data_IF_691832238703
#
_entry.id   IF_691832238703
#
_cell.length_a   1.000
_cell.length_b   1.000
_cell.length_c   1.000
_cell.angle_alpha   90.00
_cell.angle_beta   90.00
_cell.angle_gamma   90.00
#
_symmetry.space_group_name_H-M   'P 1'
#
loop_
_entity.id
_entity.type
_entity.pdbx_description
1 polymer ?
#
# COMPACT_ATOMS: atom_id res chain seq x y z
N UNK A 1 -17.77 5.43 54.50
CA UNK A 1 -16.79 5.91 53.56
C UNK A 1 -17.00 5.66 52.16
N UNK A 2 -17.79 6.39 51.25
CA UNK A 2 -17.28 7.44 50.29
C UNK A 2 -16.50 7.01 48.88
N UNK A 3 -17.21 6.82 48.12
CA UNK A 3 -16.98 6.93 46.44
C UNK A 3 -15.50 7.38 46.34
N UNK A 4 -14.92 6.26 45.44
CA UNK A 4 -13.78 7.32 44.33
C UNK A 4 -14.19 6.31 43.30
N UNK A 5 -15.17 7.56 42.20
CA UNK A 5 -15.36 7.34 41.08
C UNK A 5 -14.09 8.42 40.24
N UNK A 6 -13.70 7.38 39.73
CA UNK A 6 -12.34 8.33 38.61
C UNK A 6 -12.35 7.87 37.43
N UNK A 7 -13.02 8.56 37.18
CA UNK A 7 -13.35 9.21 34.91
C UNK A 7 -11.83 9.72 34.37
N UNK A 8 -11.89 9.63 33.68
CA UNK A 8 -10.06 10.02 32.28
C UNK A 8 -10.63 9.25 31.17
N UNK A 9 -11.97 9.87 30.63
CA UNK A 9 -11.99 11.07 29.85
C UNK A 9 -10.84 10.91 28.20
N UNK A 10 -11.51 10.46 27.21
CA UNK A 10 -10.65 10.39 26.17
C UNK A 10 -10.05 11.71 25.52
N UNK A 11 -9.37 11.53 25.65
CA UNK A 11 -8.20 12.68 24.56
C UNK A 11 -8.77 12.49 22.61
N UNK A 12 -9.55 13.15 21.99
CA UNK A 12 -9.57 13.27 21.08
C UNK A 12 -8.93 14.43 20.41
N UNK A 13 -7.58 14.22 19.82
CA UNK A 13 -7.22 15.44 19.16
C UNK A 13 -7.45 15.72 17.62
N UNK A 14 -8.18 16.51 17.91
CA UNK A 14 -8.72 17.65 16.81
C UNK A 14 -7.67 18.23 15.64
N UNK A 15 -6.88 18.01 14.96
CA UNK A 15 -6.16 18.99 13.95
C UNK A 15 -6.96 19.57 13.12
N UNK A 16 -7.33 20.81 12.90
CA UNK A 16 -7.56 21.83 12.34
C UNK A 16 -6.50 22.64 12.30
N UNK A 17 -6.71 22.36 10.13
CA UNK A 17 -5.59 23.35 9.45
C UNK A 17 -6.11 24.86 9.93
N UNK A 18 -5.28 25.76 10.11
CA UNK A 18 -4.94 27.20 10.17
C UNK A 18 -3.56 27.70 9.76
N UNK A 19 -3.18 28.29 8.82
CA UNK A 19 -2.12 28.97 8.51
C UNK A 19 -2.17 29.80 9.38
N UNK A 20 -0.38 30.20 10.13
CA UNK A 20 -0.12 31.18 10.49
C UNK A 20 1.76 31.31 10.32
N UNK A 21 1.72 32.67 9.37
CA UNK A 21 2.77 33.28 9.29
C UNK A 21 4.14 33.58 10.30
N UNK A 22 5.16 33.37 10.28
CA UNK A 22 6.39 34.20 11.05
C UNK A 22 6.27 33.78 12.39
N UNK A 23 6.92 32.64 12.99
CA UNK A 23 8.00 33.03 14.04
C UNK A 23 8.67 32.39 13.56
N UNK A 24 10.16 33.16 13.66
CA UNK A 24 11.52 32.49 14.43
C UNK A 24 11.76 31.28 15.53
N UNK A 25 12.25 30.32 15.05
CA UNK A 25 12.48 29.18 16.45
C UNK A 25 13.37 29.87 16.36
N UNK A 26 13.64 30.29 17.98
CA UNK A 26 14.15 30.29 18.80
C UNK A 26 14.91 28.73 18.26
N UNK A 27 16.18 28.91 18.34
CA UNK A 27 16.98 27.95 18.43
C UNK A 27 17.30 27.42 20.08
N UNK A 28 16.54 26.82 20.53
CA UNK A 28 16.75 26.10 21.80
C UNK A 28 18.02 24.77 21.13
N UNK A 29 19.19 25.08 22.24
CA UNK A 29 20.11 23.90 21.96
C UNK A 29 20.07 22.56 22.25
N UNK A 30 19.21 22.01 21.73
CA UNK A 30 18.45 20.86 22.64
C UNK A 30 19.98 19.87 22.02
N UNK A 31 20.73 18.98 23.34
CA UNK A 31 22.04 18.72 23.19
C UNK A 31 21.43 17.44 22.04
N UNK A 32 22.92 17.26 21.17
CA UNK A 32 22.90 16.26 20.01
C UNK A 32 22.31 14.84 20.56
N UNK A 33 23.00 14.59 20.75
CA UNK A 33 22.52 13.12 21.80
C UNK A 33 20.94 13.06 22.07
N UNK A 34 20.43 14.15 22.95
CA UNK A 34 18.45 14.03 22.81
C UNK A 34 17.87 14.04 21.32
N UNK A 35 18.31 14.50 20.63
CA UNK A 35 17.70 14.63 19.27
C UNK A 35 17.98 13.52 18.20
N UNK A 36 18.58 12.60 18.59
CA UNK A 36 19.38 11.19 18.17
C UNK A 36 18.35 10.60 18.39
N UNK A 37 18.33 10.17 20.45
CA UNK A 37 17.35 9.37 20.71
C UNK A 37 16.05 9.81 20.30
N UNK A 38 15.95 10.67 20.14
CA UNK A 38 14.47 11.03 19.44
C UNK A 38 13.72 10.29 18.38
N UNK A 39 14.61 10.76 17.36
CA UNK A 39 14.70 9.91 16.17
C UNK A 39 14.62 8.68 16.05
N UNK A 40 15.65 7.88 16.93
CA UNK A 40 15.75 6.74 16.69
C UNK A 40 14.45 5.86 17.03
N UNK A 41 14.05 6.49 18.30
CA UNK A 41 12.21 5.74 18.78
C UNK A 41 11.17 6.59 17.63
N UNK A 42 11.33 7.64 17.05
CA UNK A 42 10.70 8.01 16.20
C UNK A 42 10.62 7.12 14.70
N UNK A 43 11.56 6.57 14.79
CA UNK A 43 11.31 5.69 13.32
C UNK A 43 11.29 4.25 13.80
N UNK A 44 11.68 3.97 14.84
CA UNK A 44 11.37 2.27 15.63
C UNK A 44 9.81 2.38 15.30
N UNK A 45 8.86 3.16 15.62
CA UNK A 45 7.52 3.79 15.94
C UNK A 45 7.37 3.57 14.11
N UNK A 46 7.76 4.45 13.28
CA UNK A 46 7.29 4.37 11.86
C UNK A 46 7.46 2.59 11.18
N UNK A 47 8.49 2.16 11.63
CA UNK A 47 8.78 0.62 11.11
C UNK A 47 7.94 -0.31 11.77
N UNK A 48 7.42 -0.27 13.09
CA UNK A 48 6.28 -0.78 13.83
C UNK A 48 5.17 -0.60 13.25
N UNK A 49 4.30 0.46 12.71
CA UNK A 49 2.95 0.83 11.92
C UNK A 49 3.31 0.46 10.75
N UNK A 50 4.35 0.02 9.86
CA UNK A 50 5.05 -0.29 8.32
C UNK A 50 4.78 -1.76 9.03
N UNK A 51 5.43 -2.91 10.13
CA UNK A 51 4.95 -4.30 10.09
C UNK A 51 3.57 -4.48 10.66
N UNK A 52 2.93 -4.04 10.90
CA UNK A 52 1.06 -3.81 11.11
C UNK A 52 0.58 -4.01 9.46
N UNK A 53 1.08 -2.53 9.01
CA UNK A 53 0.28 -2.61 7.69
C UNK A 53 0.52 -3.99 6.77
N UNK A 54 1.82 -4.63 6.79
CA UNK A 54 2.73 -5.31 6.15
C UNK A 54 1.55 -6.44 6.23
N UNK A 55 0.81 -7.03 7.62
CA UNK A 55 0.50 -7.88 8.34
C UNK A 55 -1.21 -7.81 7.64
N UNK A 56 -1.31 -6.44 8.01
CA UNK A 56 -3.04 -6.64 7.06
C UNK A 56 -2.84 -7.10 6.08
N UNK A 57 -1.94 -6.80 4.81
CA UNK A 57 -2.09 -6.63 3.87
C UNK A 57 -1.96 -8.45 3.75
N UNK A 58 -1.00 -9.36 4.20
CA UNK A 58 -1.19 -10.70 4.57
C UNK A 58 -2.91 -11.45 4.02
N UNK A 59 -3.47 -11.13 4.48
CA UNK A 59 -4.66 -11.26 5.01
C UNK A 59 -5.64 -11.48 3.39
N UNK A 60 -5.00 -10.52 2.19
CA UNK A 60 -5.56 -10.01 1.58
C UNK A 60 -5.30 -11.56 0.28
N UNK A 61 -4.68 -12.69 0.60
CA UNK A 61 -4.42 -13.96 0.00
C UNK A 61 -5.97 -14.63 -0.21
N UNK A 62 -6.98 -13.93 0.31
CA UNK A 62 -8.09 -14.28 0.75
C UNK A 62 -8.86 -14.03 -0.90
N UNK A 63 -8.03 -13.55 -1.42
CA UNK A 63 -8.95 -12.91 -2.86
C UNK A 63 -7.99 -13.61 -4.05
N UNK A 64 -7.16 -14.27 -3.57
CA UNK A 64 -6.66 -15.36 -4.82
C UNK A 64 -7.52 -16.41 -5.38
N UNK A 65 -8.04 -16.95 -4.60
CA UNK A 65 -9.45 -17.69 -4.80
C UNK A 65 -10.52 -17.31 -5.27
N UNK A 66 -10.90 -15.91 -4.75
CA UNK A 66 -12.00 -15.38 -4.79
C UNK A 66 -12.40 -15.13 -6.48
N UNK A 67 -14.06 -15.38 -6.81
CA UNK A 67 -14.21 -14.70 -7.97
C UNK A 67 -14.50 -12.88 -8.19
N UNK A 68 -13.33 -12.60 -8.86
CA UNK A 68 -13.29 -10.73 -8.82
C UNK A 68 -14.00 -10.04 -10.17
N UNK A 69 -15.69 -10.05 -9.64
CA UNK A 69 -16.50 -9.23 -10.85
C UNK A 69 -16.36 -7.75 -10.43
N UNK A 70 -16.53 -7.56 -9.67
CA UNK A 70 -17.12 -5.65 -9.24
C UNK A 70 -15.97 -5.27 -8.82
N UNK A 71 -15.38 -3.98 -9.11
CA UNK A 71 -14.29 -3.59 -8.56
C UNK A 71 -14.93 -2.28 -8.17
N UNK A 72 -14.20 -1.45 -7.28
CA UNK A 72 -14.50 0.19 -6.71
C UNK A 72 -14.17 0.81 -8.83
N UNK A 73 -14.55 1.98 -8.36
CA UNK A 73 -14.58 3.27 -9.49
C UNK A 73 -13.61 3.23 -9.74
N UNK A 74 -12.71 3.44 -11.33
CA UNK A 74 -11.34 3.02 -11.65
C UNK A 74 -10.19 2.36 -11.22
N UNK A 75 -10.96 1.04 -10.55
CA UNK A 75 -9.68 -0.06 -10.22
C UNK A 75 -9.87 -1.12 -10.68
N UNK A 76 -8.83 -1.93 -11.05
CA UNK A 76 -8.30 -3.20 -11.62
C UNK A 76 -7.46 -3.97 -10.63
N UNK A 77 -8.39 -5.56 -10.30
CA UNK A 77 -7.58 -6.38 -9.67
C UNK A 77 -6.55 -7.74 -10.71
N UNK A 78 -5.78 -7.72 -10.68
CA UNK A 78 -5.40 -8.78 -11.40
C UNK A 78 -4.44 -10.14 -10.63
N UNK A 79 -4.55 -11.18 -10.80
CA UNK A 79 -4.47 -12.55 -10.67
C UNK A 79 -3.24 -12.68 -11.41
N UNK A 80 -2.31 -13.40 -10.82
CA UNK A 80 -1.19 -13.97 -11.75
C UNK A 80 -0.19 -15.29 -10.75
N UNK A 81 0.75 -15.32 -11.85
CA UNK A 81 1.95 -16.19 -11.58
C UNK A 81 3.38 -15.19 -11.52
N UNK A 82 4.40 -15.75 -10.24
CA UNK A 82 4.97 -14.72 -9.88
C UNK A 82 6.29 -15.06 -11.00
N UNK A 83 6.85 -13.77 -11.91
CA UNK A 83 8.20 -14.08 -12.65
C UNK A 83 9.08 -13.39 -12.24
N UNK A 84 9.85 -14.12 -11.81
CA UNK A 84 11.57 -12.73 -10.89
C UNK A 84 10.18 -11.45 -10.03
N UNK A 85 10.50 -10.49 -10.77
CA UNK A 85 10.07 -9.43 -10.01
C UNK A 85 8.76 -8.95 -10.31
N UNK A 86 8.42 -9.23 -11.23
CA UNK A 86 6.64 -8.88 -11.51
C UNK A 86 6.05 -10.39 -11.51
N UNK A 87 4.36 -9.47 -11.46
CA UNK A 87 3.15 -10.88 -11.27
C UNK A 87 2.68 -10.84 -12.63
N UNK A 88 2.83 -12.17 -13.23
CA UNK A 88 2.49 -12.03 -15.24
C UNK A 88 1.06 -12.77 -14.63
N UNK A 89 -0.22 -11.81 -15.44
CA UNK A 89 -1.36 -11.66 -15.24
C UNK A 89 -2.02 -13.13 -16.01
N UNK A 90 -2.61 -14.11 -15.29
CA UNK A 90 -3.44 -15.70 -15.63
C UNK A 90 -4.63 -15.06 -16.16
N UNK A 91 -4.89 -15.95 -17.40
CA UNK A 91 -5.82 -16.07 -18.01
C UNK A 91 -7.08 -16.74 -16.67
N UNK A 92 -6.65 -17.26 -16.92
CA UNK A 92 -7.45 -17.71 -15.70
C UNK A 92 -7.30 -17.21 -14.33
N UNK A 93 -8.27 -16.22 -13.77
CA UNK A 93 -8.60 -15.82 -12.79
C UNK A 93 -8.34 -16.09 -11.20
N UNK A 94 -9.24 -17.80 -11.62
CA UNK A 94 -9.26 -18.44 -10.09
C UNK A 94 -8.47 -19.63 -9.84
N UNK A 95 -7.54 -19.74 -11.19
CA UNK A 95 -6.37 -20.88 -10.86
C UNK A 95 -5.83 -21.11 -10.05
N UNK A 96 -5.75 -21.99 -8.87
CA UNK A 96 -5.39 -22.02 -7.52
C UNK A 96 -3.97 -22.14 -7.77
N UNK A 97 -3.17 -22.05 -8.52
CA UNK A 97 -2.18 -21.84 -8.52
C UNK A 97 -1.45 -20.30 -8.86
N UNK A 98 -2.26 -19.54 -9.15
CA UNK A 98 -1.89 -18.10 -9.02
C UNK A 98 -1.30 -17.47 -7.71
N UNK A 99 -0.30 -16.95 -7.29
CA UNK A 99 0.49 -16.84 -6.29
C UNK A 99 0.96 -15.19 -5.93
N UNK A 100 0.44 -14.42 -6.75
CA UNK A 100 0.67 -12.88 -6.74
C UNK A 100 -0.89 -12.05 -7.09
N UNK A 101 -1.21 -11.29 -6.99
CA UNK A 101 -2.33 -10.29 -7.04
C UNK A 101 -1.62 -8.71 -7.08
N UNK A 102 -2.53 -7.99 -8.61
CA UNK A 102 -1.63 -7.01 -8.57
C UNK A 102 -3.48 -5.76 -8.85
N UNK A 103 -3.37 -4.72 -7.43
CA UNK A 103 -4.31 -3.72 -7.95
C UNK A 103 -3.59 -2.28 -8.44
N UNK A 104 -4.14 -1.93 -9.57
CA UNK A 104 -4.34 -0.93 -9.88
C UNK A 104 -5.40 0.31 -9.96
N UNK A 105 -4.96 1.66 -9.54
CA UNK A 105 -6.20 2.63 -9.82
C UNK A 105 -5.74 3.32 -10.94
N UNK A 106 -6.26 3.97 -11.34
CA UNK A 106 -6.56 4.64 -12.76
C UNK A 106 -6.91 6.10 -12.40
N UNK A 107 -6.45 6.98 -13.11
CA UNK A 107 -6.82 8.28 -12.61
C UNK A 107 -6.72 9.06 -14.12
N UNK A 108 -8.85 8.57 -14.84
CA UNK A 108 -8.94 9.12 -15.83
C UNK A 108 -9.12 10.84 -15.60
N UNK A 109 -8.11 11.38 -16.78
CA UNK A 109 -8.60 12.31 -16.43
C UNK A 109 -9.69 12.55 -17.85
N UNK A 110 -10.89 13.60 -17.59
CA UNK A 110 -12.12 13.24 -18.10
C UNK A 110 -11.75 13.68 -19.95
N UNK A 111 -11.10 13.36 -21.04
CA UNK A 111 -10.81 14.02 -22.12
C UNK A 111 -12.09 13.18 -22.44
N UNK A 112 -13.12 14.10 -23.33
CA UNK A 112 -13.77 13.64 -24.06
C UNK A 112 -13.49 13.18 -25.01
N UNK A 113 -14.81 11.99 -25.85
CA UNK A 113 -14.25 11.47 -26.80
C UNK A 113 -13.06 10.33 -27.10
N UNK A 114 -13.09 9.36 -26.91
CA UNK A 114 -12.90 7.78 -27.84
C UNK A 114 -12.78 6.85 -26.60
N UNK A 115 -13.33 6.01 -26.64
CA UNK A 115 -13.86 4.72 -26.41
C UNK A 115 -13.13 3.85 -25.75
N UNK A 116 -11.30 3.94 -25.78
CA UNK A 116 -10.90 3.22 -25.18
C UNK A 116 -9.90 3.50 -24.00
N UNK A 117 -11.14 3.98 -23.12
CA UNK A 117 -10.65 4.83 -21.96
C UNK A 117 -9.74 3.76 -21.04
N UNK A 118 -8.49 3.60 -20.94
CA UNK A 118 -7.64 3.06 -20.64
C UNK A 118 -6.62 4.75 -19.77
N UNK A 119 -7.01 5.56 -18.84
CA UNK A 119 -6.60 5.94 -17.76
C UNK A 119 -5.21 5.66 -17.89
N UNK A 120 -4.00 6.85 -17.30
CA UNK A 120 -2.57 6.27 -17.11
C UNK A 120 -2.93 5.67 -16.29
N UNK A 121 -2.22 4.24 -15.81
CA UNK A 121 -2.07 3.96 -14.04
C UNK A 121 -1.36 4.51 -13.41
N UNK A 122 -2.27 5.71 -12.04
CA UNK A 122 -1.63 6.35 -11.12
C UNK A 122 -1.00 5.46 -10.32
N UNK A 123 -1.27 4.58 -9.51
CA UNK A 123 -0.83 3.76 -8.42
C UNK A 123 -1.25 2.52 -9.01
N UNK A 124 -0.11 1.35 -8.05
CA UNK A 124 -0.44 0.39 -8.34
C UNK A 124 0.02 -0.63 -7.25
N UNK A 125 -0.66 -1.26 -6.48
CA UNK A 125 0.23 -2.35 -5.16
C UNK A 125 -0.12 -3.88 -5.65
N UNK A 126 1.28 -4.50 -5.97
CA UNK A 126 0.97 -5.94 -5.95
C UNK A 126 1.58 -6.91 -4.54
N UNK A 127 0.85 -7.72 -4.17
CA UNK A 127 1.36 -8.25 -3.14
C UNK A 127 1.87 -9.70 -3.87
N UNK A 128 2.88 -10.66 -3.74
CA UNK A 128 3.52 -11.18 -4.11
C UNK A 128 3.36 -12.41 -2.30
N UNK A 129 2.83 -13.99 -2.67
CA UNK A 129 2.71 -14.62 -1.71
C UNK A 129 3.23 -16.47 -1.96
N UNK A 130 3.55 -17.18 -1.06
CA UNK A 130 3.86 -17.97 -1.23
C UNK A 130 2.81 -19.17 -1.74
N UNK A 131 3.39 -20.07 -2.18
CA UNK A 131 2.61 -21.31 -3.13
C UNK A 131 2.01 -22.27 -1.49
N UNK A 132 0.52 -22.28 -1.85
CA UNK A 132 -0.27 -23.26 -1.28
C UNK A 132 -2.12 -22.63 -1.22
N UNK A 133 -2.94 -24.16 -0.75
CA UNK A 133 -3.94 -23.36 -0.94
C UNK A 133 -4.63 -23.03 0.60
N UNK A 134 -4.36 -23.16 1.93
CA UNK A 134 -4.89 -23.04 2.97
C UNK A 134 -4.00 -21.94 3.61
N UNK A 135 -2.68 -22.09 3.56
CA UNK A 135 -1.46 -20.47 4.28
C UNK A 135 -0.91 -20.41 3.12
N UNK A 136 -1.02 -18.68 2.90
CA UNK A 136 -0.49 -18.06 2.05
C UNK A 136 0.66 -17.34 3.02
N UNK A 137 1.99 -16.96 3.02
CA UNK A 137 2.44 -15.87 3.69
C UNK A 137 3.18 -14.89 2.54
N UNK A 138 3.14 -13.59 3.12
CA UNK A 138 3.51 -12.22 2.43
C UNK A 138 4.88 -12.59 1.91
N UNK A 139 5.48 -12.62 0.48
CA UNK A 139 6.95 -12.41 0.28
C UNK A 139 7.13 -11.37 -0.16
N UNK A 140 6.61 -10.36 -0.50
CA UNK A 140 6.88 -9.27 -1.07
C UNK A 140 6.02 -8.52 -1.48
N UNK A 141 5.94 -7.07 -1.62
CA UNK A 141 5.19 -6.12 -1.36
C UNK A 141 6.24 -4.99 -2.35
N UNK A 142 5.29 -4.85 -3.65
CA UNK A 142 5.33 -3.96 -4.77
C UNK A 142 4.66 -2.95 -5.00
N UNK A 143 4.95 -1.44 -4.40
CA UNK A 143 4.45 -0.40 -4.36
C UNK A 143 4.72 0.61 -5.60
N UNK A 144 3.67 1.02 -6.66
CA UNK A 144 3.92 2.21 -7.86
C UNK A 144 3.20 3.39 -7.12
N UNK A 145 3.83 4.83 -7.28
CA UNK A 145 2.72 5.68 -6.87
C UNK A 145 3.54 7.29 -7.09
N UNK A 146 2.75 8.10 -7.63
CA UNK A 146 3.74 9.16 -7.24
C UNK A 146 3.46 10.20 -6.03
N UNK A 147 5.01 10.32 -6.01
CA UNK A 147 4.55 11.31 -4.69
C UNK A 147 5.69 12.49 -4.72
N UNK A 148 5.10 13.36 -4.33
CA UNK A 148 6.18 14.83 -3.78
C UNK A 148 7.00 14.21 -2.47
N UNK A 149 8.01 14.15 -2.69
CA UNK A 149 8.82 13.72 -1.95
C UNK A 149 10.61 14.99 -1.54
N UNK A 150 10.86 15.16 0.12
CA UNK A 150 11.81 15.69 -0.21
C UNK A 150 13.18 15.46 -0.65
N UNK A 151 13.17 14.27 -1.26
CA UNK A 151 14.49 13.80 -2.32
C UNK A 151 13.93 14.82 -3.41
N UNK A 152 12.81 15.27 -3.85
CA UNK A 152 12.82 16.18 -5.13
C UNK A 152 11.53 17.35 -5.21
N UNK A 153 11.90 18.54 -5.58
CA UNK A 153 10.69 19.67 -5.33
C UNK A 153 9.72 19.42 -6.63
N UNK A 154 9.92 18.61 -7.23
CA UNK A 154 9.01 18.28 -8.05
C UNK A 154 8.26 16.77 -7.90
N UNK A 155 6.99 16.75 -8.39
CA UNK A 155 6.23 15.03 -8.16
C UNK A 155 6.91 14.05 -8.63
N UNK A 156 7.28 13.15 -8.28
CA UNK A 156 8.24 11.92 -8.70
C UNK A 156 7.22 10.64 -8.73
N UNK A 157 7.75 10.08 -9.61
CA UNK A 157 7.24 8.48 -9.82
C UNK A 157 8.11 7.56 -8.83
N UNK A 158 7.48 6.89 -7.80
CA UNK A 158 8.54 6.04 -6.78
C UNK A 158 7.96 4.24 -6.85
N UNK A 159 8.83 3.70 -7.10
CA UNK A 159 8.92 2.27 -6.65
C UNK A 159 9.24 1.32 -5.81
N UNK A 160 7.90 1.46 -4.84
CA UNK A 160 8.83 0.57 -3.36
C UNK A 160 8.90 -0.99 -3.76
N UNK A 161 9.86 -2.22 -3.17
CA UNK A 161 9.83 -2.91 -3.12
C UNK A 161 9.96 -3.84 -1.91
N UNK A 162 9.30 -4.04 -1.29
CA UNK A 162 9.46 -4.31 0.05
C UNK A 162 10.15 -6.28 0.14
N UNK A 163 11.21 -6.58 0.11
CA UNK A 163 11.36 -8.01 -0.30
C UNK A 163 11.16 -9.07 0.87
N UNK A 164 10.43 -8.78 2.31
CA UNK A 164 10.22 -9.29 2.95
C UNK A 164 9.62 -8.70 4.54
N UNK A 165 8.27 -8.68 4.29
CA UNK A 165 7.54 -7.37 4.77
C UNK A 165 7.14 -8.08 5.92
N UNK A 166 7.69 -9.55 6.85
CA UNK A 166 7.03 -9.54 7.89
C UNK A 166 8.22 -10.47 8.68
N UNK A 167 8.99 -9.90 8.33
CA UNK A 167 10.38 -10.52 9.02
C UNK A 167 10.87 -10.42 10.34
N UNK A 168 11.12 -8.28 10.68
CA UNK A 168 11.51 -7.90 11.64
C UNK A 168 10.78 -6.40 11.72
N UNK A 169 11.29 -5.75 12.63
CA UNK A 169 10.89 -4.18 12.77
C UNK A 169 11.44 -3.64 11.89
N UNK A 170 12.61 -3.68 12.34
CA UNK A 170 13.96 -3.11 11.22
C UNK A 170 14.26 -3.79 9.82
N UNK A 171 13.43 -3.39 8.94
CA UNK A 171 13.76 -4.13 7.91
C UNK A 171 13.82 -3.14 6.11
N UNK A 172 14.98 -2.28 6.57
CA UNK A 172 15.53 -1.02 6.30
C UNK A 172 16.22 -1.50 4.67
N UNK A 173 16.63 -2.66 5.31
CA UNK A 173 18.03 -3.20 4.38
C UNK A 173 17.21 -4.18 2.99
N UNK A 174 15.69 -4.42 3.27
CA UNK A 174 14.92 -5.62 2.58
C UNK A 174 14.05 -4.26 1.58
N UNK A 175 14.26 -3.17 1.99
CA UNK A 175 13.30 -2.05 1.41
C UNK A 175 13.96 -1.24 -0.11
N UNK A 176 13.54 -1.44 -0.87
CA UNK A 176 14.21 -0.96 -2.07
C UNK A 176 13.11 -0.15 -2.96
N UNK A 177 13.89 1.16 -3.28
CA UNK A 177 13.23 2.69 -3.76
C UNK A 177 13.53 2.79 -5.04
N UNK A 178 12.81 2.59 -6.00
CA UNK A 178 13.12 2.85 -7.28
C UNK A 178 12.49 4.13 -7.25
N UNK A 179 13.19 5.86 -8.18
CA UNK A 179 12.82 7.03 -8.03
C UNK A 179 13.04 7.07 -9.34
N UNK A 180 12.42 8.41 -10.11
CA UNK A 180 12.23 8.99 -10.97
C UNK A 180 11.61 9.86 -11.50
N UNK A 181 12.12 11.38 -12.21
CA UNK A 181 11.68 12.42 -12.21
C UNK A 181 11.05 12.19 -13.44
N UNK A 182 11.49 11.62 -14.35
CA UNK A 182 10.48 12.21 -15.71
C UNK A 182 9.37 11.03 -15.89
N UNK A 183 8.73 10.60 -14.94
CA UNK A 183 7.10 9.49 -14.94
C UNK A 183 7.86 7.86 -14.65
N UNK A 184 6.72 7.26 -15.16
CA UNK A 184 6.77 5.75 -15.51
C UNK A 184 7.26 5.70 -16.77
N UNK A 185 9.07 4.69 -16.04
CA UNK A 185 9.92 3.87 -17.14
C UNK A 185 9.43 3.19 -18.13
N UNK A 186 9.55 3.03 -19.12
CA UNK A 186 9.50 1.55 -20.06
C UNK A 186 10.13 0.47 -19.73
N UNK A 187 9.38 -0.28 -19.20
CA UNK A 187 9.63 -1.72 -18.90
C UNK A 187 10.94 -2.56 -19.92
N UNK A 188 11.66 -3.01 -18.84
CA UNK A 188 13.40 -3.10 -19.40
C UNK A 188 14.32 -2.03 -19.78
N UNK A 189 14.01 -0.57 -18.94
CA UNK A 189 14.92 0.08 -19.30
C UNK A 189 16.25 0.21 -18.10
N UNK A 190 17.48 0.37 -18.55
CA UNK A 190 18.55 0.02 -17.63
C UNK A 190 19.09 1.41 -16.95
N UNK A 191 19.30 0.98 -15.92
CA UNK A 191 19.56 2.31 -14.35
C UNK A 191 20.71 2.49 -15.52
N UNK A 192 20.52 4.68 -14.58
CA UNK A 192 21.41 5.28 -14.79
C UNK A 192 21.10 6.19 -13.80
N UNK A 193 22.23 5.90 -12.88
CA UNK A 193 21.98 7.36 -12.04
C UNK A 193 21.98 8.65 -12.27
N UNK A 194 23.32 8.95 -13.74
CA UNK A 194 23.19 10.04 -14.56
C UNK A 194 21.85 10.81 -15.18
N UNK A 195 20.69 10.03 -15.21
CA UNK A 195 20.02 10.79 -15.73
C UNK A 195 18.75 10.74 -14.92
N UNK A 196 18.70 10.90 -13.43
CA UNK A 196 17.33 11.45 -13.00
C UNK A 196 16.66 9.74 -12.26
N UNK A 197 17.27 8.93 -12.58
CA UNK A 197 16.54 7.42 -12.36
C UNK A 197 17.54 6.26 -11.33
N UNK A 198 16.94 5.95 -10.82
CA UNK A 198 17.78 4.75 -9.99
C UNK A 198 16.94 4.38 -9.29
N UNK A 199 17.37 3.08 -8.50
CA UNK A 199 17.14 2.00 -7.50
C UNK A 199 18.69 2.44 -5.88
N UNK A 200 17.48 2.23 -5.13
CA UNK A 200 18.29 2.42 -3.67
C UNK A 200 17.76 1.89 -2.88
N UNK A 201 18.51 1.26 -1.65
CA UNK A 201 18.26 0.62 -0.90
C UNK A 201 18.19 1.71 0.56
N UNK A 202 16.73 1.69 0.98
CA UNK A 202 16.26 2.58 2.46
C UNK A 202 17.12 2.42 3.31
N UNK A 203 17.84 1.34 3.42
CA UNK A 203 19.46 1.44 4.49
C UNK A 203 20.47 1.72 4.38
N UNK A 204 20.57 2.89 2.68
CA UNK A 204 21.39 3.42 2.16
C UNK A 204 21.68 4.95 2.39
N UNK A 205 20.28 5.23 3.04
CA UNK A 205 19.70 6.88 3.30
C UNK A 205 20.78 7.13 4.55
N UNK A 206 21.27 7.51 4.40
CA UNK A 206 22.07 7.99 6.14
C UNK A 206 21.79 9.03 6.50
N UNK A 207 20.56 9.81 5.73
CA UNK A 207 20.08 10.78 6.18
C UNK A 207 18.77 10.41 6.96
N UNK A 208 18.50 10.06 8.76
CA UNK A 208 17.10 9.76 9.11
C UNK A 208 16.00 10.79 9.11
N UNK A 209 16.00 12.07 8.82
CA UNK A 209 15.01 12.89 8.37
C UNK A 209 14.33 12.52 7.16
N UNK A 210 15.56 12.29 6.26
CA UNK A 210 14.85 11.88 4.77
C UNK A 210 14.43 10.33 5.17
N UNK A 211 14.50 9.50 5.71
CA UNK A 211 14.06 8.16 5.57
C UNK A 211 12.58 8.20 6.11
N UNK A 212 13.14 8.85 7.58
CA UNK A 212 11.44 8.64 8.42
C UNK A 212 10.15 9.84 7.44
N UNK A 213 11.43 10.63 7.31
CA UNK A 213 9.50 11.71 6.04
C UNK A 213 9.39 10.57 5.20
N UNK A 214 9.87 9.60 4.12
CA UNK A 214 9.81 8.80 3.33
C UNK A 214 8.70 7.83 4.05
N UNK A 215 8.74 7.09 4.78
CA UNK A 215 7.98 6.55 5.95
C UNK A 215 6.70 6.71 6.14
N UNK A 216 6.73 8.05 6.66
CA UNK A 216 5.64 8.72 7.13
C UNK A 216 4.81 9.29 6.09
N UNK A 217 5.27 10.33 5.35
CA UNK A 217 4.80 10.95 4.41
C UNK A 217 4.56 10.10 2.84
N UNK A 218 4.76 8.96 2.58
CA UNK A 218 4.80 8.67 1.47
C UNK A 218 4.73 6.50 1.85
N UNK A 219 5.39 6.10 2.81
CA UNK A 219 5.24 4.63 2.32
C UNK A 219 3.88 4.29 2.88
N UNK A 220 3.85 4.98 4.55
CA UNK A 220 2.33 4.30 5.23
C UNK A 220 0.98 4.48 4.58
N UNK A 221 1.01 6.19 4.19
CA UNK A 221 -0.12 6.28 3.37
C UNK A 221 -0.44 5.59 2.66
N UNK A 222 0.54 5.27 2.01
CA UNK A 222 -0.22 3.92 0.41
C UNK A 222 -0.35 2.79 0.92
N UNK A 223 0.40 2.00 2.03
CA UNK A 223 -0.13 0.85 2.37
C UNK A 223 -1.43 1.12 2.85
N UNK A 224 -1.96 1.77 3.89
CA UNK A 224 -3.30 2.41 4.14
C UNK A 224 -4.14 2.45 3.23
N UNK A 225 -3.68 3.23 2.36
CA UNK A 225 -4.81 3.34 1.10
C UNK A 225 -4.97 2.20 0.24
N UNK A 226 -3.93 1.46 0.11
CA UNK A 226 -4.40 0.27 -0.63
C UNK A 226 -4.78 -1.05 -0.17
N UNK A 227 -4.62 -1.41 1.11
CA UNK A 227 -5.11 -2.13 2.04
C UNK A 227 -6.81 -1.61 2.22
N UNK A 228 -7.10 -0.54 2.13
CA UNK A 228 -8.60 -0.29 2.12
C UNK A 228 -9.11 -0.27 0.76
N UNK A 229 -8.05 -0.26 -0.25
CA UNK A 229 -8.62 -0.79 -1.41
C UNK A 229 -8.80 -2.10 -1.52
N UNK A 230 -8.10 -3.02 -1.28
CA UNK A 230 -8.19 -4.30 -1.05
C UNK A 230 -9.76 -5.07 -0.58
N UNK A 231 -9.69 -4.09 0.96
CA UNK A 231 -10.95 -4.66 1.61
C UNK A 231 -12.36 -4.22 0.99
N UNK A 232 -12.06 -3.01 -0.11
CA UNK A 232 -13.01 -2.84 -0.79
C UNK A 232 -13.25 -3.98 -1.59
N UNK A 233 -12.63 -4.27 -2.57
CA UNK A 233 -12.67 -5.33 -3.41
C UNK A 233 -13.31 -6.15 -3.15
N UNK A 234 -12.89 -6.94 -1.98
CA UNK A 234 -13.24 -7.67 -1.23
C UNK A 234 -14.54 -8.04 -0.89
N UNK A 235 -15.31 -6.68 -0.47
CA UNK A 235 -16.57 -6.44 0.24
C UNK A 235 -17.17 -6.32 -1.27
N UNK A 236 -16.71 -5.43 -2.16
CA UNK A 236 -17.96 -6.25 -3.19
C UNK A 236 -18.25 -7.13 -3.71
N UNK A 237 -17.37 -8.18 -3.84
CA UNK A 237 -17.69 -9.57 -4.40
C UNK A 237 -17.90 -10.47 -3.46
N UNK A 238 -18.15 -10.77 -1.83
CA UNK A 238 -18.47 -11.26 -0.91
C UNK A 238 -19.84 -10.93 -0.62
N UNK A 239 -20.35 -9.52 -1.11
CA UNK A 239 -21.76 -9.18 -0.59
C UNK A 239 -22.68 -9.81 -2.05
N UNK A 240 -22.17 -10.11 -3.25
CA UNK A 240 -22.91 -10.16 -4.39
C UNK A 240 -22.58 -11.53 -4.61
N UNK A 241 -21.60 -12.74 -3.49
CA UNK A 241 -21.68 -14.08 -3.95
C UNK A 241 -22.61 -14.30 -2.88
N UNK A 242 -22.93 -13.41 -1.65
CA UNK A 242 -23.79 -13.86 -0.90
C UNK A 242 -25.72 -13.81 -0.96
N UNK A 243 -25.73 -12.77 -2.11
CA UNK A 243 -26.92 -12.16 -2.75
C UNK A 243 -27.38 -13.27 -3.57
N UNK A 244 -26.59 -13.78 -4.52
CA UNK A 244 -26.66 -14.59 -5.27
C UNK A 244 -27.08 -16.07 -4.97
N UNK A 245 -25.89 -16.62 -3.93
CA UNK A 245 -26.19 -17.81 -3.08
C UNK A 245 -27.76 -17.65 -2.41
N UNK A 246 -28.17 -16.21 -1.65
CA UNK A 246 -29.65 -16.22 -1.00
C UNK A 246 -30.54 -16.53 -2.42
N UNK A 247 -30.37 -15.96 -3.13
CA UNK A 247 -31.64 -16.13 -4.45
C UNK A 247 -31.70 -17.32 -4.92
N UNK A 248 -30.15 -18.14 -4.96
CA UNK A 248 -30.71 -19.78 -5.51
C UNK A 248 -31.01 -20.52 -4.76
N UNK A 249 -30.73 -20.53 -3.30
CA UNK A 249 -31.77 -21.10 -2.19
C UNK A 249 -33.37 -20.99 -2.19
N UNK A 250 -33.11 -19.66 -2.38
CA UNK A 250 -34.96 -19.30 -2.56
C UNK A 250 -35.81 -19.52 -3.53
N UNK A 251 -35.19 -19.92 -4.86
CA UNK A 251 -35.11 -20.88 -5.91
C UNK A 251 -35.53 -22.29 -5.78
N UNK A 252 -34.70 -22.79 -5.11
CA UNK A 252 -34.90 -24.56 -4.54
C UNK A 252 -35.76 -24.37 -3.96
N UNK A 253 -35.76 -23.42 -2.71
CA UNK A 253 -37.29 -23.70 -1.75
C UNK A 253 -38.39 -23.51 -2.34
N UNK A 254 -38.77 -23.14 -3.38
CA UNK A 254 -39.69 -22.69 -4.18
C UNK A 254 -39.76 -23.54 -5.16
N UNK A 255 -39.24 -24.25 -5.53
CA UNK A 255 -39.29 -25.67 -6.31
C UNK A 255 -39.44 -26.52 -6.02
N UNK A 256 -38.70 -26.85 -4.33
CA UNK A 256 -38.68 -28.29 -3.49
C UNK A 256 -39.83 -28.43 -2.85
N UNK A 257 -40.67 -27.16 -2.69
CA UNK A 257 -42.00 -27.34 -1.67
C UNK A 257 -42.78 -28.36 -2.79
N UNK A 258 -43.01 -29.33 -2.80
CA UNK A 258 -44.12 -30.12 -2.91
C UNK A 258 -44.86 -30.70 -2.05
#
# INVERSE_FOLDING_TARGET
MKRLILIFFSLVLVFAIGAREGLNPVQENVPEGSKKIASEKTEKFLDQTILEFNKNLQLHARLLTMDLEVFPKNTLATKGKIAGDDCVSNKNQKDPSNNCIRIEQFQFINNGIDKENKGNVSNSMTLFFSDGAEKRDLLKVKTSFYAITNLAKNRVYLEVTDLDPLATVDHDTKVSIFLQHDGIPPVGTIESTNRGFGKYKLSHVTDDAIRMSFKRSSYINNLDFFDKLFNQVYNFNDRDINKREKNNIQFLEGNLRF
#
